data_IF_050975072743
#
_entry.id   IF_050975072743
#
_cell.length_a   1.000
_cell.length_b   1.000
_cell.length_c   1.000
_cell.angle_alpha   90.00
_cell.angle_beta   90.00
_cell.angle_gamma   90.00
#
_symmetry.space_group_name_H-M   'P 1'
#
loop_
_entity.id
_entity.type
_entity.pdbx_description
1 polymer ?
#
# COMPACT_ATOMS: atom_id res chain seq x y z
N UNK A 1 -14.78 -7.22 -4.34
CA UNK A 1 -14.31 -6.44 -3.32
C UNK A 1 -14.79 -6.19 -1.92
N UNK A 2 -15.64 -6.64 -2.34
CA UNK A 2 -16.59 -6.98 0.06
C UNK A 2 -17.43 -8.32 -0.27
N UNK A 3 -17.84 -8.93 -0.98
CA UNK A 3 -18.38 -10.58 -0.63
C UNK A 3 -17.36 -11.16 0.10
N UNK A 4 -17.90 -12.12 0.90
CA UNK A 4 -17.46 -12.88 1.74
C UNK A 4 -15.79 -13.60 1.37
N UNK A 5 -15.80 -14.38 -0.33
CA UNK A 5 -14.91 -14.58 -0.80
C UNK A 5 -13.88 -13.69 -0.66
N UNK A 6 -14.00 -12.04 -1.49
CA UNK A 6 -12.99 -11.24 -1.21
C UNK A 6 -12.27 -11.18 0.05
N UNK A 7 -13.14 -11.44 1.13
CA UNK A 7 -12.81 -10.38 2.17
C UNK A 7 -11.58 -12.12 2.84
N UNK A 8 -11.85 -13.02 2.98
CA UNK A 8 -11.29 -14.86 3.32
C UNK A 8 -9.80 -14.68 2.35
N UNK A 9 -9.50 -14.00 1.35
CA UNK A 9 -8.32 -14.19 0.96
C UNK A 9 -7.84 -12.79 0.76
N UNK A 10 -8.42 -11.62 1.38
CA UNK A 10 -7.32 -10.40 1.86
C UNK A 10 -6.06 -11.10 2.37
N UNK A 11 -5.19 -10.14 1.41
CA UNK A 11 -3.66 -10.43 1.62
C UNK A 11 -2.55 -8.81 1.43
N UNK A 12 -1.91 -9.48 2.76
CA UNK A 12 -0.68 -8.28 2.73
C UNK A 12 0.54 -8.42 2.50
N UNK A 13 1.28 -8.13 1.62
CA UNK A 13 2.41 -8.14 1.20
C UNK A 13 3.54 -7.61 2.01
N UNK A 14 4.68 -7.85 2.46
CA UNK A 14 6.03 -7.23 2.96
C UNK A 14 7.00 -7.40 2.33
N UNK A 15 7.82 -6.02 2.27
CA UNK A 15 9.24 -6.59 1.59
C UNK A 15 9.91 -5.34 2.49
N UNK A 16 11.23 -5.76 3.28
CA UNK A 16 12.11 -4.96 4.08
C UNK A 16 13.69 -4.61 2.78
N UNK A 17 14.24 -3.31 3.35
CA UNK A 17 15.77 -3.05 3.15
C UNK A 17 16.39 -2.04 3.69
N UNK A 18 17.45 -2.65 4.17
CA UNK A 18 18.33 -1.68 4.98
C UNK A 18 19.35 -1.10 4.09
N UNK A 19 19.82 0.33 4.18
CA UNK A 19 20.95 1.07 3.80
C UNK A 19 21.63 2.35 4.90
N UNK A 20 22.61 2.72 4.50
CA UNK A 20 23.04 4.00 5.39
C UNK A 20 22.07 4.31 6.83
N UNK A 21 22.23 3.33 7.61
CA UNK A 21 21.93 3.43 8.94
C UNK A 21 20.06 3.54 8.66
N UNK A 22 19.40 3.26 7.98
CA UNK A 22 17.94 2.96 7.84
C UNK A 22 17.83 1.90 7.22
N UNK A 23 16.64 1.06 8.12
CA UNK A 23 15.87 0.07 7.32
C UNK A 23 14.33 0.81 7.00
N UNK A 24 14.06 0.33 5.37
CA UNK A 24 12.67 0.98 4.96
C UNK A 24 11.94 -0.72 5.56
N UNK A 25 11.01 -0.52 5.96
CA UNK A 25 9.75 -1.75 6.07
C UNK A 25 8.79 -1.31 4.71
N UNK A 26 8.42 -2.01 3.74
CA UNK A 26 7.49 -1.68 3.00
C UNK A 26 6.05 -2.86 2.86
N UNK A 27 4.93 -2.73 3.54
CA UNK A 27 3.65 -3.55 3.36
C UNK A 27 2.47 -2.33 2.02
N UNK A 28 2.33 -3.51 1.49
CA UNK A 28 1.45 -3.58 0.60
C UNK A 28 0.47 -4.02 0.42
N UNK A 29 -0.82 -3.61 -0.01
CA UNK A 29 -1.88 -4.15 0.01
C UNK A 29 -2.23 -4.19 -1.65
N UNK A 30 -3.38 -5.00 -2.15
CA UNK A 30 -3.98 -4.99 -3.96
C UNK A 30 -5.48 -5.21 -3.49
N UNK A 31 -5.96 -4.43 -4.68
CA UNK A 31 -7.41 -4.13 -4.97
C UNK A 31 -7.59 -4.73 -6.01
N UNK A 32 -8.82 -5.32 -6.36
CA UNK A 32 -9.12 -5.73 -7.35
C UNK A 32 -9.64 -4.35 -8.57
N UNK A 33 -9.92 -3.19 -8.12
CA UNK A 33 -10.20 -2.29 -8.73
C UNK A 33 -10.09 -0.79 -7.44
N UNK A 34 -9.35 -0.33 -8.42
CA UNK A 34 -10.06 1.40 -7.79
C UNK A 34 -11.16 2.01 -8.75
N UNK A 35 -11.79 2.44 -7.66
CA UNK A 35 -13.25 3.11 -8.42
C UNK A 35 -13.50 4.50 -7.69
N UNK A 36 -12.97 5.41 -8.11
CA UNK A 36 -13.97 6.97 -7.97
C UNK A 36 -15.62 6.75 -7.58
N UNK A 37 -16.06 6.43 -8.67
CA UNK A 37 -17.73 6.65 -8.93
C UNK A 37 -18.34 4.97 -9.09
N UNK A 38 -19.25 5.05 -7.64
CA UNK A 38 -19.38 3.20 -7.82
C UNK A 38 -20.77 3.28 -9.28
N UNK A 39 -20.09 1.89 -9.15
CA UNK A 39 -20.68 1.34 -10.48
C UNK A 39 -20.56 1.52 -11.95
N UNK A 40 -19.82 2.91 -11.72
CA UNK A 40 -19.11 3.28 -13.18
C UNK A 40 -17.39 2.97 -12.89
N UNK A 41 -16.69 3.19 -14.59
CA UNK A 41 -15.59 2.62 -15.08
C UNK A 41 -14.84 4.26 -15.33
N UNK A 42 -15.31 5.19 -14.85
CA UNK A 42 -14.85 7.10 -14.72
C UNK A 42 -14.35 7.25 -13.89
N UNK A 43 -13.16 7.46 -13.82
CA UNK A 43 -12.34 8.06 -13.05
C UNK A 43 -11.15 6.92 -12.24
N UNK A 44 -11.58 5.38 -12.46
CA UNK A 44 -11.02 4.62 -12.05
C UNK A 44 -10.50 3.67 -12.57
N UNK A 45 -9.97 2.07 -12.54
CA UNK A 45 -9.26 1.47 -13.45
C UNK A 45 -9.41 -0.15 -12.67
N UNK A 46 -8.60 -1.07 -12.96
CA UNK A 46 -8.84 -2.35 -12.87
C UNK A 46 -7.63 -2.41 -12.26
N UNK A 47 -8.00 -3.35 -11.18
CA UNK A 47 -6.35 -3.82 -10.32
C UNK A 47 -5.92 -2.24 -9.86
N UNK A 48 -5.45 -2.63 -8.28
CA UNK A 48 -5.16 -1.38 -7.60
C UNK A 48 -4.27 -2.09 -6.54
N UNK A 49 -2.41 -1.17 -6.43
CA UNK A 49 -1.91 -1.46 -5.39
C UNK A 49 -1.46 0.09 -4.95
N UNK A 50 -1.67 -0.15 -3.34
CA UNK A 50 -1.44 0.91 -2.18
C UNK A 50 -0.53 0.01 -1.11
N UNK A 51 0.22 1.34 -0.91
CA UNK A 51 1.63 0.60 -0.09
C UNK A 51 1.89 1.89 0.83
N UNK A 52 2.53 1.41 2.09
CA UNK A 52 3.38 2.07 2.87
C UNK A 52 4.64 1.50 3.34
N UNK A 53 5.50 2.65 3.44
CA UNK A 53 6.99 2.31 3.86
C UNK A 53 7.26 3.21 5.22
N UNK A 54 7.54 2.48 6.18
CA UNK A 54 7.79 2.84 7.80
C UNK A 54 9.25 2.64 7.55
N UNK A 55 9.91 4.34 7.94
CA UNK A 55 11.25 4.56 7.79
C UNK A 55 12.01 4.15 9.59
N UNK A 56 12.89 3.03 9.64
CA UNK A 56 13.80 3.01 11.03
C UNK A 56 14.87 3.40 10.66
N UNK A 57 15.22 3.99 11.84
CA UNK A 57 16.72 4.49 12.13
C UNK A 57 17.29 4.09 13.95
N UNK A 58 17.99 3.39 13.55
CA UNK A 58 18.18 3.86 14.99
C UNK A 58 17.53 2.82 16.41
N UNK A 59 16.75 1.54 15.36
CA UNK A 59 15.69 0.66 16.15
C UNK A 59 14.29 1.91 16.59
N UNK A 60 14.24 3.07 16.09
CA UNK A 60 13.05 3.99 16.15
C UNK A 60 12.35 4.39 14.78
N UNK A 61 10.47 4.20 15.28
CA UNK A 61 10.06 5.16 13.58
C UNK A 61 10.25 6.14 13.38
N UNK A 62 10.97 6.70 12.82
CA UNK A 62 11.12 8.08 12.30
C UNK A 62 9.92 8.77 11.20
N UNK A 63 9.87 7.72 10.18
CA UNK A 63 8.67 8.28 9.14
C UNK A 63 7.42 7.43 8.99
N UNK A 64 6.70 8.06 8.56
CA UNK A 64 5.83 6.90 7.32
C UNK A 64 5.22 7.35 6.24
N UNK A 65 5.81 7.04 4.88
CA UNK A 65 5.28 7.25 3.51
C UNK A 65 4.28 6.80 2.91
N UNK A 66 3.06 6.57 2.74
CA UNK A 66 1.81 6.54 1.91
C UNK A 66 1.96 6.70 0.52
N UNK A 67 1.53 5.70 -0.56
CA UNK A 67 1.29 5.89 -1.91
C UNK A 67 0.27 6.81 -1.38
N UNK A 68 0.54 7.75 -3.19
CA UNK A 68 -0.56 8.67 -3.18
C UNK A 68 -0.42 8.42 -5.10
N UNK A 69 -0.66 7.82 -5.82
CA UNK A 69 -1.19 7.72 -7.48
C UNK A 69 0.16 7.73 -7.93
N UNK A 70 1.69 6.73 -7.75
CA UNK A 70 2.48 7.38 -8.27
C UNK A 70 3.60 7.92 -7.46
N UNK A 71 3.34 8.95 -6.31
CA UNK A 71 4.14 9.21 -5.55
C UNK A 71 3.87 8.94 -4.06
N UNK A 72 4.71 9.81 -3.43
CA UNK A 72 4.37 9.15 -1.66
C UNK A 72 3.94 10.63 -1.14
N UNK A 73 3.22 10.61 -0.02
CA UNK A 73 3.68 11.58 0.75
C UNK A 73 3.80 10.78 1.98
N UNK A 74 5.09 11.71 2.93
CA UNK A 74 5.60 11.50 3.94
C UNK A 74 5.67 12.93 5.09
#
# INVERSE_FOLDING_TARGET
CRDASDLDNTNGYSRSKCNNGWCAIMYALYFEKDQAVPGSGLGGHRHDFEHVVVWVQDGQVEYVSTSAHGSFNV
#
